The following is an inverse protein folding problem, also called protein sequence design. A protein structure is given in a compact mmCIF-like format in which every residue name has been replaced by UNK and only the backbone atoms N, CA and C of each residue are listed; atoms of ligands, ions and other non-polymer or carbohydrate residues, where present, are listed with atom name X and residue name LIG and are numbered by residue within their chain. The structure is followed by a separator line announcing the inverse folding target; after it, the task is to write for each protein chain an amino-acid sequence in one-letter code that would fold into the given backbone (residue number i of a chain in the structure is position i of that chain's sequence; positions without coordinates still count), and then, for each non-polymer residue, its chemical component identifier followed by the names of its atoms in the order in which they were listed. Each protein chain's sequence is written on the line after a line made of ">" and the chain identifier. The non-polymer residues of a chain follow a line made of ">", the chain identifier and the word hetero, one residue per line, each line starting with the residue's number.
data_IF_887049914866
#
_entry.id   IF_887049914866
#
_cell.length_a   1.000
_cell.length_b   1.000
_cell.length_c   1.000
_cell.angle_alpha   90.00
_cell.angle_beta   90.00
_cell.angle_gamma   90.00
#
_symmetry.space_group_name_H-M   'P 1'
#
loop_
_entity.id
_entity.type
_entity.pdbx_description
1 polymer ?
#
# COMPACT_ATOMS: atom_id res chain seq x y z
N UNK A 1 15.67 26.37 -14.10
CA UNK A 1 15.29 25.63 -12.90
C UNK A 1 15.43 24.37 -13.00
N UNK A 2 16.44 23.44 -12.35
CA UNK A 2 16.87 22.52 -12.37
C UNK A 2 15.50 21.49 -11.44
N UNK A 3 15.21 20.26 -11.93
CA UNK A 3 13.61 19.69 -11.61
C UNK A 3 14.76 19.26 -10.20
N UNK A 4 13.69 18.52 -9.15
CA UNK A 4 13.98 18.06 -8.01
C UNK A 4 15.02 17.06 -8.00
N UNK A 5 15.85 16.91 -7.04
CA UNK A 5 16.89 15.50 -7.22
C UNK A 5 16.10 14.11 -6.51
N UNK A 6 14.84 14.05 -5.71
CA UNK A 6 14.08 13.07 -6.11
C UNK A 6 13.63 12.08 -7.46
N UNK A 7 13.54 13.12 -8.37
CA UNK A 7 13.70 11.99 -9.60
C UNK A 7 14.92 12.06 -10.33
N UNK A 8 15.67 12.24 -9.55
CA UNK A 8 17.61 11.53 -10.40
C UNK A 8 17.63 10.19 -9.01
N UNK A 9 18.02 9.19 -9.55
CA UNK A 9 18.88 8.21 -9.45
C UNK A 9 20.41 8.60 -9.08
N UNK A 10 20.74 7.99 -7.71
CA UNK A 10 21.98 8.24 -6.78
C UNK A 10 22.71 8.68 -8.34
N UNK A 11 23.95 9.53 -8.44
CA UNK A 11 25.35 9.36 -9.32
C UNK A 11 25.82 8.11 -9.26
N UNK A 12 26.50 7.87 -10.07
CA UNK A 12 27.01 7.15 -10.66
C UNK A 12 28.57 7.82 -10.34
N UNK A 13 29.36 7.48 -9.23
CA UNK A 13 30.75 8.41 -8.70
C UNK A 13 31.58 8.45 -9.48
N UNK A 14 31.92 10.38 -9.66
CA UNK A 14 32.61 11.10 -10.67
C UNK A 14 33.97 10.71 -10.71
N UNK A 15 34.23 9.82 -10.11
CA UNK A 15 36.01 10.05 -10.07
C UNK A 15 36.09 9.09 -11.30
N UNK A 16 36.70 9.39 -12.62
CA UNK A 16 37.15 8.32 -13.45
C UNK A 16 38.83 7.65 -12.93
N UNK A 17 38.66 6.76 -12.21
CA UNK A 17 39.22 5.46 -12.17
C UNK A 17 38.34 3.73 -12.60
N UNK A 18 39.49 3.77 -14.20
CA UNK A 18 38.75 2.12 -14.08
C UNK A 18 39.21 0.99 -12.84
N UNK A 19 38.97 0.69 -12.50
CA UNK A 19 38.62 0.05 -11.56
C UNK A 19 37.42 -1.26 -12.17
N UNK A 20 38.22 -2.46 -11.91
CA UNK A 20 37.41 -3.22 -12.87
C UNK A 20 36.45 -4.17 -11.49
N UNK A 21 34.91 -3.02 -11.65
CA UNK A 21 34.11 -3.45 -10.76
C UNK A 21 33.89 -5.04 -10.66
N UNK A 22 33.68 -5.18 -9.59
CA UNK A 22 33.15 -6.17 -9.02
C UNK A 22 31.85 -6.40 -9.34
N UNK A 23 30.52 -7.22 -9.33
CA UNK A 23 29.17 -6.58 -9.92
C UNK A 23 28.97 -5.90 -8.17
N UNK A 24 28.71 -4.34 -8.73
CA UNK A 24 28.37 -3.51 -7.56
C UNK A 24 27.38 -3.87 -6.42
N UNK A 25 26.83 -5.02 -5.77
CA UNK A 25 26.02 -4.69 -4.82
C UNK A 25 25.28 -3.82 -3.96
N UNK A 26 24.13 -3.36 -4.37
CA UNK A 26 23.31 -2.28 -3.64
C UNK A 26 23.29 -2.82 -2.22
N UNK A 27 23.68 -1.75 -1.20
CA UNK A 27 23.04 -2.19 0.63
C UNK A 27 21.46 -1.28 0.56
N UNK A 28 20.85 -2.09 1.05
CA UNK A 28 19.32 -1.73 1.54
C UNK A 28 19.37 -1.82 3.08
N UNK A 29 18.65 -0.60 3.46
CA UNK A 29 18.42 -1.17 4.96
C UNK A 29 16.66 -1.97 4.64
N UNK A 30 16.87 -2.97 5.91
CA UNK A 30 15.61 -3.77 5.75
C UNK A 30 14.89 -3.58 7.41
N UNK A 31 13.96 -3.41 7.84
CA UNK A 31 13.22 -3.34 8.94
C UNK A 31 12.06 -4.02 8.67
N UNK A 32 12.14 -5.38 8.99
CA UNK A 32 11.05 -6.49 8.86
C UNK A 32 9.79 -5.92 9.63
N UNK A 33 9.92 -5.10 11.08
CA UNK A 33 8.71 -4.67 11.83
C UNK A 33 7.80 -5.62 12.32
N UNK A 34 6.52 -6.03 12.88
CA UNK A 34 6.00 -6.56 14.02
C UNK A 34 4.79 -7.17 12.81
N UNK A 35 4.12 -8.23 13.77
CA UNK A 35 3.19 -9.07 12.93
C UNK A 35 3.90 -9.95 11.76
N UNK A 36 3.04 -9.83 10.72
CA UNK A 36 3.42 -10.66 9.36
C UNK A 36 4.51 -10.13 8.82
N UNK A 37 4.89 -9.34 9.33
CA UNK A 37 6.19 -8.51 8.40
C UNK A 37 7.42 -9.50 8.68
N UNK A 38 7.80 -10.17 9.31
CA UNK A 38 9.26 -10.86 9.77
C UNK A 38 9.17 -12.15 7.92
N UNK A 39 7.71 -12.45 8.06
CA UNK A 39 7.28 -13.76 6.93
C UNK A 39 7.19 -13.06 5.73
N UNK A 40 6.76 -11.67 5.47
CA UNK A 40 6.73 -11.48 3.93
C UNK A 40 8.28 -10.56 4.02
N UNK A 41 9.09 -10.15 4.85
CA UNK A 41 10.87 -9.95 4.28
C UNK A 41 11.26 -11.51 3.74
N UNK A 42 10.77 -12.06 4.75
CA UNK A 42 11.60 -13.69 4.10
C UNK A 42 11.04 -13.98 2.96
N UNK A 43 10.40 -13.65 2.36
CA UNK A 43 9.73 -14.42 1.12
C UNK A 43 10.17 -13.38 -0.15
N UNK A 44 10.54 -12.06 0.60
CA UNK A 44 11.52 -11.03 -0.39
C UNK A 44 12.52 -11.64 -0.50
N UNK A 45 13.36 -11.98 -0.13
CA UNK A 45 14.48 -12.60 0.43
C UNK A 45 14.75 -13.66 -0.72
N UNK A 46 13.75 -14.72 -0.32
CA UNK A 46 13.59 -15.78 -1.03
C UNK A 46 13.79 -16.13 -2.53
N UNK A 47 12.68 -14.78 -3.13
CA UNK A 47 12.50 -14.53 -4.52
C UNK A 47 13.91 -13.82 -4.77
N UNK A 48 14.05 -12.80 -4.36
CA UNK A 48 15.74 -12.11 -4.72
C UNK A 48 17.02 -13.02 -5.18
N UNK A 49 16.65 -13.97 -4.11
CA UNK A 49 17.83 -15.19 -4.20
C UNK A 49 17.94 -15.65 -5.02
N UNK A 50 16.53 -16.25 -5.42
CA UNK A 50 15.92 -17.07 -6.66
C UNK A 50 16.21 -16.11 -8.58
N UNK A 51 15.86 -14.85 -8.11
CA UNK A 51 16.41 -13.90 -9.34
C UNK A 51 17.88 -13.46 -9.39
N UNK A 52 18.55 -13.99 -8.41
CA UNK A 52 19.77 -13.61 -8.18
C UNK A 52 20.39 -11.62 -8.42
N UNK A 53 19.23 -11.52 -7.15
CA UNK A 53 19.09 -9.77 -7.49
C UNK A 53 20.64 -9.21 -6.88
N UNK A 54 21.34 -8.20 -7.00
CA UNK A 54 22.32 -7.77 -6.21
C UNK A 54 22.07 -6.43 -5.09
N UNK A 55 21.40 -7.24 -4.47
CA UNK A 55 20.96 -6.44 -3.16
C UNK A 55 21.36 -7.03 -1.84
N UNK A 56 21.85 -6.22 -1.14
CA UNK A 56 22.74 -6.67 0.15
C UNK A 56 21.53 -6.43 0.93
N UNK A 57 20.76 -6.43 2.20
CA UNK A 57 20.13 -6.44 3.15
C UNK A 57 20.85 -5.94 4.28
N UNK A 58 21.01 -5.17 5.24
CA UNK A 58 21.00 -4.60 6.23
C UNK A 58 19.93 -4.73 7.61
N UNK A 59 19.84 -5.73 7.92
CA UNK A 59 19.00 -6.17 8.49
C UNK A 59 18.31 -5.89 9.79
N UNK A 60 17.59 -4.91 10.58
CA UNK A 60 17.63 -4.10 11.74
C UNK A 60 16.00 -4.59 12.47
N UNK A 61 16.31 -4.52 13.96
CA UNK A 61 14.69 -5.12 14.40
C UNK A 61 14.06 -4.27 14.99
N UNK A 62 12.70 -3.55 14.68
CA UNK A 62 12.57 -1.95 15.55
C UNK A 62 11.10 -2.78 16.15
N UNK A 63 10.40 -2.61 17.25
CA UNK A 63 9.24 -2.82 17.72
C UNK A 63 8.80 -2.06 19.11
N UNK A 64 7.45 -1.44 18.97
CA UNK A 64 7.01 -0.97 20.10
C UNK A 64 6.59 -1.69 21.26
N UNK A 65 5.99 -2.73 20.57
CA UNK A 65 5.06 -3.61 21.46
C UNK A 65 6.32 -4.80 22.36
N UNK A 66 7.08 -4.93 22.01
CA UNK A 66 8.24 -5.94 22.64
C UNK A 66 9.29 -5.45 23.80
N UNK A 67 8.70 -3.85 23.79
CA UNK A 67 9.45 -2.63 24.96
C UNK A 67 10.75 -2.52 24.80
N UNK A 68 11.65 -3.55 23.24
CA UNK A 68 12.75 -3.93 23.50
C UNK A 68 13.52 -2.60 22.78
N UNK A 69 12.50 -1.97 21.84
CA UNK A 69 13.08 -0.83 21.55
C UNK A 69 13.65 0.86 22.84
N UNK A 70 15.05 1.07 22.58
CA UNK A 70 15.35 2.33 23.18
C UNK A 70 15.12 3.48 21.65
N UNK A 71 15.17 4.82 22.31
CA UNK A 71 15.59 5.73 21.58
C UNK A 71 16.92 5.48 20.32
N UNK A 72 18.08 5.12 20.99
CA UNK A 72 19.45 4.47 20.61
C UNK A 72 18.99 3.71 19.33
N UNK A 73 18.22 2.22 19.69
CA UNK A 73 17.96 1.40 18.70
C UNK A 73 17.12 2.52 17.06
N UNK A 74 16.51 3.08 17.49
CA UNK A 74 15.62 4.03 16.08
C UNK A 74 16.67 5.12 15.82
N UNK A 75 17.38 5.65 16.46
CA UNK A 75 18.48 6.13 15.75
C UNK A 75 19.46 5.21 14.98
N UNK A 76 19.82 4.39 15.39
CA UNK A 76 20.72 3.24 14.61
C UNK A 76 20.24 2.69 13.53
N UNK A 77 19.08 2.29 13.56
CA UNK A 77 18.40 1.95 12.21
C UNK A 77 18.04 3.46 11.29
N UNK A 78 17.77 4.52 11.68
CA UNK A 78 17.84 5.74 11.24
C UNK A 78 18.83 5.92 10.80
N UNK A 79 20.05 6.22 10.91
CA UNK A 79 21.87 6.18 10.92
C UNK A 79 21.94 5.16 9.54
N UNK A 80 21.77 3.70 9.59
CA UNK A 80 21.58 2.51 8.74
C UNK A 80 20.68 3.38 7.36
N UNK A 81 19.32 3.75 7.58
CA UNK A 81 18.84 4.64 6.48
C UNK A 81 19.64 5.51 5.72
N UNK A 82 20.37 6.50 6.55
CA UNK A 82 20.71 7.72 5.83
C UNK A 82 22.57 7.02 5.09
N UNK A 83 22.91 5.91 5.26
CA UNK A 83 23.79 5.43 5.06
C UNK A 83 23.01 4.71 3.57
N UNK A 84 22.73 3.62 3.63
CA UNK A 84 21.89 3.24 2.51
C UNK A 84 21.24 4.19 1.64
N UNK A 85 20.36 5.30 1.84
CA UNK A 85 19.33 6.16 1.59
C UNK A 85 18.15 5.50 0.76
N UNK A 86 18.02 4.06 0.73
CA UNK A 86 17.26 3.20 0.84
C UNK A 86 16.39 2.26 1.35
N UNK A 87 15.37 1.78 1.61
CA UNK A 87 15.27 0.98 2.98
C UNK A 87 13.61 0.42 1.78
N UNK A 88 13.72 -0.77 2.77
CA UNK A 88 12.27 -1.67 2.84
C UNK A 88 12.05 -1.77 4.35
N UNK A 89 10.95 -1.22 4.61
CA UNK A 89 10.23 -1.78 5.62
C UNK A 89 8.51 -2.34 5.97
N UNK A 90 8.55 -3.37 6.81
CA UNK A 90 7.37 -3.94 7.48
C UNK A 90 6.61 -2.80 8.34
N UNK A 91 5.56 -3.44 8.64
CA UNK A 91 4.82 -2.54 9.56
C UNK A 91 5.16 -2.68 11.75
N UNK A 92 5.65 -1.56 11.77
CA UNK A 92 5.83 -1.43 13.29
C UNK A 92 4.23 -1.28 13.87
N UNK A 93 4.04 -2.15 14.96
CA UNK A 93 2.64 -1.92 15.58
C UNK A 93 2.99 -0.43 16.46
N UNK A 94 1.88 0.32 16.52
CA UNK A 94 2.17 1.35 17.43
C UNK A 94 0.48 0.94 18.54
N UNK A 95 0.82 0.74 19.72
CA UNK A 95 -0.18 0.56 20.59
C UNK A 95 -1.21 1.49 20.99
N UNK A 96 -2.35 1.36 21.10
CA UNK A 96 -3.01 2.02 21.40
C UNK A 96 -3.47 2.87 22.44
N UNK A 97 -2.78 2.15 23.67
CA UNK A 97 -2.34 2.76 24.70
C UNK A 97 -1.33 3.98 25.10
N UNK A 98 -2.35 5.11 25.58
CA UNK A 98 -1.15 6.25 25.59
C UNK A 98 -0.14 6.16 27.06
N UNK A 99 0.87 5.72 26.84
CA UNK A 99 2.24 5.71 27.74
C UNK A 99 3.32 6.78 28.03
N UNK A 100 2.38 7.92 27.66
CA UNK A 100 3.07 9.00 27.95
C UNK A 100 4.34 9.64 26.70
N UNK A 101 4.35 9.22 25.12
CA UNK A 101 4.70 9.53 24.03
C UNK A 101 3.28 9.04 23.49
N UNK A 102 3.06 10.68 22.53
CA UNK A 102 2.22 10.29 21.40
C UNK A 102 2.48 10.15 20.19
N UNK A 103 3.77 10.17 19.68
CA UNK A 103 4.60 9.87 18.44
C UNK A 103 5.24 8.59 18.72
N UNK A 104 4.23 7.55 17.88
CA UNK A 104 4.86 6.20 17.47
C UNK A 104 6.28 6.70 17.25
N UNK A 105 6.94 5.96 16.84
CA UNK A 105 8.53 5.09 16.17
C UNK A 105 7.94 4.98 15.12
N UNK A 106 7.27 4.72 13.78
CA UNK A 106 7.01 4.71 12.51
C UNK A 106 6.64 6.27 11.89
N UNK A 107 6.27 7.56 13.58
CA UNK A 107 5.88 9.06 12.83
C UNK A 107 7.55 9.35 13.19
N UNK A 108 8.66 8.77 14.06
CA UNK A 108 9.49 9.33 14.46
C UNK A 108 10.74 9.24 13.91
N UNK A 109 10.48 7.93 13.37
CA UNK A 109 11.57 7.57 11.61
C UNK A 109 10.97 8.40 10.37
N UNK A 110 9.94 8.15 10.26
CA UNK A 110 9.33 9.62 8.87
C UNK A 110 10.02 10.76 9.18
N UNK A 111 9.52 11.46 10.62
CA UNK A 111 10.49 12.88 10.53
C UNK A 111 11.60 12.72 10.77
N UNK A 112 12.47 11.91 11.29
CA UNK A 112 14.16 11.96 11.20
C UNK A 112 14.55 12.26 10.17
N UNK A 113 13.76 11.18 8.92
CA UNK A 113 14.28 11.11 7.71
C UNK A 113 13.42 12.35 6.35
N UNK A 114 13.04 12.56 6.95
CA UNK A 114 11.65 13.83 6.59
C UNK A 114 10.60 13.48 5.09
N UNK A 115 10.48 11.96 4.83
CA UNK A 115 9.93 11.46 4.41
C UNK A 115 8.28 11.82 3.87
N UNK A 116 8.40 12.76 3.38
CA UNK A 116 7.28 14.16 3.20
C UNK A 116 6.14 13.68 1.92
N UNK A 117 6.53 12.64 1.19
CA UNK A 117 5.43 12.43 0.44
C UNK A 117 5.37 10.83 0.04
N UNK A 118 3.98 10.23 0.30
CA UNK A 118 3.75 8.89 0.20
C UNK A 118 2.87 8.87 -0.88
N UNK A 119 2.75 7.56 -1.16
CA UNK A 119 2.70 7.66 -2.34
C UNK A 119 2.27 5.99 -2.75
N UNK A 120 0.95 5.87 -2.87
CA UNK A 120 0.54 4.68 -3.26
C UNK A 120 -0.17 4.19 -4.28
N UNK A 121 0.35 3.09 -5.28
CA UNK A 121 -0.21 2.49 -6.55
C UNK A 121 -1.57 1.83 -6.46
N UNK A 122 -2.54 2.06 -6.34
CA UNK A 122 -4.17 1.65 -6.12
C UNK A 122 -4.33 1.26 -8.02
N UNK A 123 -3.92 0.02 -8.70
CA UNK A 123 -3.94 -0.68 -9.84
C UNK A 123 -4.91 -2.38 -10.03
N UNK A 124 -5.49 -1.99 -10.61
CA UNK A 124 -6.37 -3.50 -10.23
C UNK A 124 -5.37 -4.70 -10.86
N UNK A 125 -5.29 -5.67 -10.09
CA UNK A 125 -4.57 -6.62 -11.08
C UNK A 125 -4.72 -7.31 -11.89
N UNK A 126 -4.20 -7.87 -12.89
CA UNK A 126 -5.01 -8.70 -14.22
C UNK A 126 -5.14 -10.49 -13.46
N UNK A 127 -6.42 -10.55 -14.44
CA UNK A 127 -7.05 -12.18 -13.87
C UNK A 127 -7.41 -11.98 -12.24
N UNK A 128 -7.74 -11.02 -11.61
CA UNK A 128 -8.02 -11.22 -10.35
C UNK A 128 -9.36 -9.94 -10.55
N UNK A 129 -10.60 -10.26 -10.53
CA UNK A 129 -11.42 -9.74 -10.22
C UNK A 129 -12.08 -9.38 -8.93
N UNK A 130 -12.20 -8.02 -8.90
CA UNK A 130 -13.25 -7.13 -7.69
C UNK A 130 -14.54 -6.56 -8.30
N UNK A 131 -15.06 -5.90 -7.43
CA UNK A 131 -16.29 -4.95 -7.95
C UNK A 131 -16.03 -4.03 -8.94
N UNK A 132 -15.02 -3.36 -8.84
CA UNK A 132 -14.80 -2.25 -10.07
C UNK A 132 -12.93 -3.03 -10.85
N UNK A 133 -13.14 -3.04 -11.45
CA UNK A 133 -11.49 -3.86 -12.29
C UNK A 133 -11.33 -2.38 -13.70
N UNK A 134 -9.60 -2.95 -14.05
CA UNK A 134 -9.14 -1.63 -14.54
C UNK A 134 -8.92 -0.53 -14.33
N UNK A 135 -8.66 -0.25 -12.80
CA UNK A 135 -8.59 1.31 -11.81
C UNK A 135 -6.79 1.08 -12.05
N UNK A 136 -6.58 2.35 -12.03
CA UNK A 136 -5.18 2.56 -12.43
C UNK A 136 -5.01 4.08 -11.64
N UNK A 137 -5.12 3.97 -10.28
CA UNK A 137 -4.79 5.57 -9.33
C UNK A 137 -3.81 5.77 -8.82
N UNK A 138 -3.47 7.34 -8.38
CA UNK A 138 -2.21 7.02 -7.81
C UNK A 138 -2.81 8.18 -6.13
N UNK A 139 -2.59 7.70 -5.16
CA UNK A 139 -2.84 8.48 -3.90
C UNK A 139 -1.24 9.34 -3.68
N UNK A 140 -0.99 10.46 -3.31
CA UNK A 140 0.19 11.14 -2.73
C UNK A 140 -0.26 12.27 -1.68
N UNK A 141 0.37 11.32 -0.56
CA UNK A 141 -0.58 11.89 0.72
C UNK A 141 0.91 12.53 1.47
N UNK A 142 0.75 13.83 1.97
CA UNK A 142 1.58 14.25 2.96
C UNK A 142 1.67 13.50 4.11
N UNK A 143 2.84 13.49 4.54
CA UNK A 143 3.30 12.45 6.17
C UNK A 143 3.64 13.05 7.02
N UNK A 144 4.11 14.40 7.02
CA UNK A 144 5.20 15.56 8.09
C UNK A 144 4.12 16.02 9.23
N UNK A 145 3.08 16.19 9.05
CA UNK A 145 2.33 17.28 9.54
C UNK A 145 0.61 16.96 9.96
N UNK A 146 0.21 17.72 9.95
CA UNK A 146 -1.34 17.80 9.63
C UNK A 146 -1.91 16.94 11.33
N UNK A 147 -2.85 16.41 11.22
CA UNK A 147 -3.20 15.64 12.93
C UNK A 147 -2.33 14.91 12.99
N UNK A 148 -1.45 14.01 12.18
CA UNK A 148 -0.13 13.84 12.80
C UNK A 148 0.98 14.23 13.42
N UNK A 149 0.71 15.70 14.09
CA UNK A 149 1.54 16.31 14.59
C UNK A 149 1.87 16.05 15.77
N UNK A 150 0.89 14.63 16.15
CA UNK A 150 0.53 14.69 17.72
C UNK A 150 0.84 15.82 18.63
N UNK A 151 -0.04 16.55 18.80
CA UNK A 151 0.20 17.71 19.53
C UNK A 151 -1.40 17.50 20.23
N UNK A 152 -1.38 16.95 21.36
CA UNK A 152 -2.86 16.93 22.07
C UNK A 152 -2.41 17.43 23.52
N UNK A 153 -3.78 17.73 24.46
CA UNK A 153 -3.65 18.21 25.78
C UNK A 153 -4.71 18.01 26.58
N UNK A 154 -5.27 17.94 27.37
CA UNK A 154 -6.60 18.33 28.28
C UNK A 154 -6.57 19.82 28.89
N UNK A 155 -7.42 20.43 27.99
CA UNK A 155 -7.13 21.90 28.51
C UNK A 155 -8.25 21.93 29.93
N UNK A 156 -9.00 21.24 29.88
CA UNK A 156 -9.88 20.95 31.16
C UNK A 156 -10.66 19.59 31.18
N UNK A 157 -10.62 19.12 32.58
CA UNK A 157 -10.66 17.69 33.09
C UNK A 157 -12.25 17.34 31.70
N UNK A 158 -12.00 16.46 30.71
CA UNK A 158 -12.60 15.88 29.64
C UNK A 158 -12.75 16.46 28.60
N UNK A 159 -12.06 17.56 28.50
CA UNK A 159 -11.97 18.28 27.23
C UNK A 159 -10.58 18.32 26.92
N UNK A 160 -10.44 17.57 25.57
CA UNK A 160 -9.21 17.01 24.88
C UNK A 160 -9.26 18.21 23.71
N UNK A 161 -7.78 18.48 23.38
CA UNK A 161 -7.67 19.57 22.07
C UNK A 161 -6.66 19.12 21.49
N UNK A 162 -7.06 18.53 20.06
CA UNK A 162 -6.15 18.44 19.17
C UNK A 162 -5.64 19.43 18.17
N UNK A 163 -4.08 19.48 17.95
CA UNK A 163 -4.34 20.51 17.51
C UNK A 163 -3.42 20.00 15.82
N UNK A 164 -4.30 20.62 14.28
CA UNK A 164 -3.90 19.83 13.11
C UNK A 164 -3.17 21.43 12.90
N UNK A 165 -1.63 21.05 12.51
CA UNK A 165 -0.99 21.92 11.54
C UNK A 165 -0.49 21.63 10.64
N UNK A 166 -0.98 22.72 9.83
CA UNK A 166 -0.38 23.16 8.02
C UNK A 166 0.14 23.90 8.20
N UNK A 167 1.18 23.87 6.98
CA UNK A 167 2.49 24.77 7.05
C UNK A 167 2.14 25.47 5.02
N UNK A 168 2.70 26.70 5.02
CA UNK A 168 2.79 26.44 3.56
C UNK A 168 3.97 25.63 2.82
N UNK A 169 4.84 25.76 3.37
CA UNK A 169 5.76 25.02 2.65
C UNK A 169 5.97 23.38 2.80
N UNK A 170 5.31 23.35 3.53
CA UNK A 170 5.06 21.48 3.40
C UNK A 170 3.70 21.30 2.11
N UNK A 171 2.68 22.04 2.41
CA UNK A 171 1.77 22.44 1.11
C UNK A 171 2.58 22.17 0.07
N UNK A 172 3.12 23.08 -0.15
CA UNK A 172 3.61 23.50 -1.36
C UNK A 172 4.32 22.57 -1.98
N UNK A 173 5.47 21.93 -1.25
CA UNK A 173 6.42 20.78 -1.64
C UNK A 173 5.56 19.66 -2.11
N UNK A 174 4.64 19.47 -1.38
CA UNK A 174 3.35 18.17 -1.70
C UNK A 174 2.83 18.32 -2.64
N UNK A 175 2.37 19.53 -3.01
CA UNK A 175 1.47 19.77 -4.27
C UNK A 175 2.52 19.38 -5.56
N UNK A 176 3.66 20.55 -5.63
CA UNK A 176 4.67 20.23 -6.49
C UNK A 176 5.33 18.82 -6.69
N UNK A 177 5.58 18.02 -6.08
CA UNK A 177 5.96 16.90 -5.70
C UNK A 177 4.65 15.58 -6.52
N UNK A 178 3.58 16.12 -6.47
CA UNK A 178 2.31 15.46 -7.24
C UNK A 178 1.98 15.69 -8.40
N UNK A 179 2.49 16.96 -9.40
CA UNK A 179 2.58 17.83 -10.35
C UNK A 179 3.94 16.59 -10.59
N UNK A 180 4.76 16.94 -10.23
CA UNK A 180 6.35 16.60 -10.91
C UNK A 180 6.24 14.71 -11.27
N UNK A 181 5.33 14.12 -9.91
CA UNK A 181 4.81 12.84 -10.45
C UNK A 181 4.48 13.18 -11.40
N UNK A 182 2.89 13.44 -11.49
CA UNK A 182 2.20 13.17 -12.50
C UNK A 182 2.68 13.48 -14.14
N UNK A 183 3.47 14.78 -14.12
CA UNK A 183 4.55 15.01 -15.08
C UNK A 183 5.53 14.06 -15.69
N UNK A 184 6.85 13.37 -14.68
CA UNK A 184 7.25 12.42 -15.40
C UNK A 184 6.68 11.01 -15.55
N UNK A 185 5.76 10.44 -14.96
CA UNK A 185 4.86 9.32 -15.23
C UNK A 185 3.66 9.26 -16.25
N UNK A 186 3.56 10.63 -16.98
CA UNK A 186 2.74 10.57 -18.15
C UNK A 186 1.02 10.66 -17.71
N UNK A 187 0.78 11.19 -16.43
CA UNK A 187 -0.45 11.55 -15.89
C UNK A 187 -1.21 12.68 -16.36
N UNK A 188 -2.39 12.55 -16.56
CA UNK A 188 -3.29 13.70 -16.73
C UNK A 188 -3.79 14.39 -16.26
N UNK A 189 -3.95 14.56 -14.85
CA UNK A 189 -4.68 15.16 -14.12
C UNK A 189 -4.20 14.97 -13.26
N UNK A 190 -4.62 15.92 -11.38
CA UNK A 190 -4.57 15.91 -10.35
C UNK A 190 -5.37 16.61 -9.68
N UNK A 191 -5.38 15.92 -8.78
CA UNK A 191 -7.00 16.15 -8.06
C UNK A 191 -6.34 16.70 -6.56
N UNK A 192 -6.76 17.29 -5.82
CA UNK A 192 -6.31 18.02 -4.58
C UNK A 192 -7.49 17.35 -3.74
N UNK A 193 -7.38 16.90 -2.26
CA UNK A 193 -8.73 16.32 -1.36
C UNK A 193 -8.51 16.99 -0.35
N UNK A 194 -9.70 17.93 0.03
CA UNK A 194 -9.60 18.83 1.44
C UNK A 194 -11.07 18.62 1.69
N UNK A 195 -10.92 19.48 2.85
CA UNK A 195 -12.13 19.84 3.92
C UNK A 195 -12.20 21.14 3.93
N UNK A 196 -11.89 22.41 3.34
CA UNK A 196 -11.74 23.53 3.32
C UNK A 196 -13.26 24.28 3.30
N UNK A 197 -14.37 23.59 3.14
CA UNK A 197 -15.62 24.26 3.53
C UNK A 197 -16.18 24.06 5.35
N UNK A 198 -15.54 23.13 5.86
CA UNK A 198 -15.07 23.18 7.06
C UNK A 198 -13.92 23.85 7.88
N UNK A 199 -12.42 23.24 7.17
CA UNK A 199 -11.25 24.38 7.78
C UNK A 199 -11.01 24.83 6.46
N UNK A 200 -11.37 26.38 6.94
CA UNK A 200 -11.17 27.26 6.44
C UNK A 200 -9.71 27.80 6.20
N UNK A 201 -8.99 27.85 7.35
CA UNK A 201 -7.64 28.40 7.31
C UNK A 201 -6.47 27.08 6.80
N UNK A 202 -6.71 26.04 7.49
CA UNK A 202 -5.89 24.98 7.47
C UNK A 202 -5.75 24.45 6.03
N UNK A 203 -7.22 23.59 5.82
CA UNK A 203 -7.40 23.51 4.63
C UNK A 203 -7.39 23.95 3.44
N UNK A 204 -8.04 25.60 3.52
CA UNK A 204 -7.48 26.40 2.87
C UNK A 204 -6.62 26.99 2.38
N UNK A 205 -5.57 26.71 3.62
CA UNK A 205 -4.04 27.17 2.89
C UNK A 205 -3.49 25.95 2.32
N UNK A 206 -3.58 25.01 2.15
CA UNK A 206 -3.18 23.43 1.39
C UNK A 206 -3.96 23.68 0.34
N UNK A 207 -5.30 24.18 0.01
CA UNK A 207 -5.76 24.07 -1.56
C UNK A 207 -5.14 25.08 -2.45
N UNK A 208 -5.07 26.70 -1.46
CA UNK A 208 -4.89 27.69 -2.14
C UNK A 208 -3.16 26.78 -2.82
N UNK A 209 -2.07 26.43 -2.08
CA UNK A 209 -0.94 25.76 -2.13
C UNK A 209 -1.31 25.03 -3.23
N UNK A 210 -1.68 24.31 -3.82
CA UNK A 210 -2.36 23.50 -4.38
C UNK A 210 -2.65 24.18 -6.21
N UNK A 211 -3.85 24.91 -6.03
CA UNK A 211 -3.68 25.54 -7.05
C UNK A 211 -2.77 26.99 -7.96
N UNK A 212 -2.00 26.96 -6.94
CA UNK A 212 -0.95 28.16 -7.10
C UNK A 212 0.11 27.31 -7.65
N UNK A 213 0.54 26.07 -7.14
CA UNK A 213 1.98 25.12 -7.85
C UNK A 213 0.67 24.79 -8.77
N UNK A 214 -0.16 24.52 -9.25
CA UNK A 214 -1.14 24.30 -10.37
C UNK A 214 -0.91 25.17 -11.88
N UNK A 215 -0.86 26.10 -11.39
CA UNK A 215 -0.15 27.22 -12.50
C UNK A 215 1.12 27.09 -13.41
N UNK A 216 1.98 26.23 -12.48
CA UNK A 216 3.12 25.93 -13.05
C UNK A 216 2.68 24.44 -14.11
N UNK A 217 2.12 23.77 -14.29
CA UNK A 217 1.54 23.05 -14.37
C UNK A 217 0.71 23.16 -15.51
N UNK A 218 0.53 23.75 -16.45
CA UNK A 218 -0.57 23.66 -17.72
C UNK A 218 -1.01 22.69 -18.47
N UNK A 219 -0.40 21.98 -18.89
CA UNK A 219 -0.42 20.55 -19.40
C UNK A 219 -1.29 19.70 -18.79
N UNK A 220 -1.45 19.60 -17.14
CA UNK A 220 -2.23 18.95 -15.97
C UNK A 220 -3.02 19.44 -15.59
N UNK A 221 -4.23 18.33 -16.22
CA UNK A 221 -5.54 18.91 -15.65
C UNK A 221 -5.65 18.83 -14.09
N UNK A 222 -6.02 19.95 -13.44
CA UNK A 222 -6.15 20.15 -12.02
C UNK A 222 -7.92 20.38 -11.54
N UNK A 223 -8.18 19.62 -10.77
CA UNK A 223 -9.46 19.41 -10.06
C UNK A 223 -9.54 19.62 -8.29
N UNK A 224 -10.75 19.70 -7.65
CA UNK A 224 -10.24 19.81 -6.26
C UNK A 224 -11.74 19.13 -6.16
N UNK A 225 -11.73 18.85 -4.61
CA UNK A 225 -12.82 17.84 -4.19
C UNK A 225 -12.73 17.43 -2.85
N UNK A 226 -13.64 18.00 -2.12
CA UNK A 226 -13.76 17.61 -0.34
C UNK A 226 -14.45 16.59 -0.41
N UNK A 227 -13.57 15.48 0.62
CA UNK A 227 -13.27 14.56 1.18
C UNK A 227 -14.81 13.77 1.06
N UNK A 228 -16.08 14.23 1.93
CA UNK A 228 -16.88 13.35 2.10
C UNK A 228 -17.18 12.97 0.46
N UNK A 229 -17.46 13.59 -0.96
CA UNK A 229 -17.66 13.34 -2.23
C UNK A 229 -15.78 12.57 -2.73
N UNK A 230 -15.00 12.80 -2.75
CA UNK A 230 -14.43 11.85 -2.97
C UNK A 230 -14.61 10.29 -2.34
N UNK A 231 -14.70 10.09 -1.08
CA UNK A 231 -14.90 8.85 -0.58
C UNK A 231 -16.33 8.54 -1.82
N UNK A 232 -17.38 9.21 -1.93
CA UNK A 232 -18.47 8.27 -2.22
C UNK A 232 -18.22 8.34 -3.70
N UNK A 233 -17.21 9.23 -4.45
CA UNK A 233 -17.25 9.39 -5.70
C UNK A 233 -16.09 7.94 -5.83
N UNK A 234 -15.11 7.30 -4.89
CA UNK A 234 -14.15 6.67 -5.17
C UNK A 234 -15.24 5.37 -5.14
N UNK A 235 -16.22 4.92 -4.35
CA UNK A 235 -17.20 3.90 -5.09
C UNK A 235 -17.84 3.60 -5.67
N UNK A 236 -18.55 5.06 -6.07
CA UNK A 236 -19.60 4.78 -7.03
C UNK A 236 -18.92 5.16 -8.56
N UNK A 237 -17.85 5.84 -8.74
CA UNK A 237 -16.83 5.54 -10.14
C UNK A 237 -16.05 6.06 -10.34
N UNK A 238 -14.80 5.24 -9.48
CA UNK A 238 -13.41 5.80 -9.31
C UNK A 238 -12.54 5.65 -10.74
N UNK A 239 -12.52 5.27 -11.58
CA UNK A 239 -12.33 5.61 -12.98
C UNK A 239 -11.88 6.76 -13.37
N UNK A 240 -12.81 8.09 -12.70
CA UNK A 240 -12.66 9.61 -12.79
C UNK A 240 -11.23 9.90 -12.54
N UNK A 241 -10.57 9.24 -11.83
CA UNK A 241 -9.23 9.49 -10.77
C UNK A 241 -8.58 9.09 -11.76
N UNK A 242 -6.65 9.80 -11.32
CA UNK A 242 -5.69 10.12 -11.85
C UNK A 242 -4.72 9.80 -10.87
N UNK A 243 -4.44 10.94 -10.37
CA UNK A 243 -3.27 11.26 -8.98
C UNK A 243 -4.28 12.07 -8.53
N UNK A 244 -4.39 11.85 -7.14
CA UNK A 244 -5.03 12.51 -5.93
C UNK A 244 -3.58 13.33 -4.92
N UNK A 245 -3.85 14.09 -4.52
CA UNK A 245 -3.17 14.86 -3.30
C UNK A 245 -3.60 15.22 -2.49
N UNK A 246 -3.56 14.89 -1.25
CA UNK A 246 -4.15 15.23 0.11
C UNK A 246 -2.73 15.57 1.29
N UNK A 247 -3.71 16.23 2.75
CA UNK A 247 -2.94 16.48 4.00
C UNK A 247 -2.88 14.69 4.65
N UNK A 248 -2.70 14.10 5.48
CA UNK A 248 -1.79 13.14 6.19
C UNK A 248 -2.98 12.72 6.63
N UNK A 249 -3.87 12.97 6.98
CA UNK A 249 -5.07 12.14 7.55
C UNK A 249 -6.15 11.85 6.53
N UNK A 250 -6.46 12.43 6.01
CA UNK A 250 -7.32 11.91 4.13
C UNK A 250 -6.66 10.60 3.64
N UNK A 251 -5.17 11.14 3.19
CA UNK A 251 -4.46 10.21 2.71
C UNK A 251 -4.40 9.25 3.41
N UNK A 252 -4.50 9.02 4.80
CA UNK A 252 -4.42 7.37 5.38
C UNK A 252 -6.08 7.02 4.89
N UNK A 253 -7.16 7.63 4.73
CA UNK A 253 -8.38 6.99 4.92
C UNK A 253 -8.08 6.76 3.34
N UNK A 254 -8.00 7.45 2.23
CA UNK A 254 -8.05 7.02 1.15
C UNK A 254 -7.30 6.23 0.44
N UNK A 255 -6.06 5.95 1.34
CA UNK A 255 -5.70 4.55 0.35
C UNK A 255 -6.24 3.33 1.51
N UNK A 256 -6.79 3.57 2.29
CA UNK A 256 -7.44 2.40 3.21
C UNK A 256 -8.61 1.77 2.67
N UNK A 257 -9.44 2.73 1.89
CA UNK A 257 -10.60 3.11 0.84
C UNK A 257 -10.10 2.09 -0.19
N UNK A 258 -8.78 2.95 -0.62
CA UNK A 258 -8.84 2.23 -2.39
C UNK A 258 -8.59 1.19 -2.58
N UNK A 259 -7.27 0.66 -1.28
CA UNK A 259 -6.97 -0.59 -1.72
C UNK A 259 -8.17 -1.23 -1.04
N UNK A 260 -9.33 -1.20 -0.40
CA UNK A 260 -10.44 -2.55 -0.71
C UNK A 260 -11.33 -2.10 -2.10
N UNK A 261 -10.95 -1.36 -3.06
CA UNK A 261 -11.11 -1.76 -4.28
C UNK A 261 -10.92 -2.80 -5.18
N UNK A 262 -9.23 -2.46 -5.13
CA UNK A 262 -8.58 -3.93 -5.84
C UNK A 262 -8.14 -4.83 -5.14
N UNK A 263 -8.37 -5.40 -3.82
CA UNK A 263 -8.64 -6.45 -3.92
C UNK A 263 -8.11 -6.69 -1.87
N UNK A 264 -7.64 -5.50 -1.12
CA UNK A 264 -7.00 -4.96 -0.30
C UNK A 264 -6.11 -4.82 0.30
N UNK A 265 -5.52 -4.42 1.27
CA UNK A 265 -4.03 -4.45 1.85
C UNK A 265 -2.90 -5.15 1.20
N UNK A 266 -3.15 -6.46 1.33
CA UNK A 266 -2.40 -7.74 0.82
C UNK A 266 -1.63 -7.35 -0.70
N UNK A 267 -2.26 -6.51 -1.80
CA UNK A 267 -1.79 -6.67 -3.26
C UNK A 267 -1.24 -5.14 -3.73
N UNK A 268 -1.56 -4.30 -2.37
CA UNK A 268 -1.27 -2.67 -2.82
C UNK A 268 0.13 -2.19 -2.39
N UNK A 269 1.12 -1.87 -3.33
CA UNK A 269 2.32 -1.40 -2.53
C UNK A 269 2.24 0.19 -2.86
N UNK A 270 3.48 0.59 -1.48
CA UNK A 270 3.65 2.24 -1.49
C UNK A 270 4.81 2.70 -1.26
N UNK A 271 5.01 3.71 -1.24
CA UNK A 271 6.48 4.13 -1.20
C UNK A 271 5.99 5.80 -0.84
N UNK A 272 7.02 5.80 0.14
CA UNK A 272 7.65 6.96 1.03
C UNK A 272 8.96 7.86 0.38
N UNK A 273 9.16 8.89 0.44
CA UNK A 273 10.44 9.53 -0.33
C UNK A 273 10.57 11.06 0.59
N UNK A 274 11.80 11.23 0.54
CA UNK A 274 12.40 12.50 1.19
C UNK A 274 13.06 12.92 0.16
N UNK A 275 13.45 14.23 0.69
CA UNK A 275 14.84 15.15 0.45
C UNK A 275 16.56 14.06 -0.09
N UNK A 276 16.24 13.09 0.20
CA UNK A 276 17.66 12.00 -0.40
C UNK A 276 17.36 10.49 0.07
N UNK A 277 16.18 10.45 0.49
CA UNK A 277 15.79 8.71 1.14
C UNK A 277 14.56 8.64 0.14
N UNK A 278 14.45 6.94 0.27
CA UNK A 278 13.42 6.33 -0.25
C UNK A 278 13.19 5.07 0.50
N UNK A 279 12.13 5.00 0.82
CA UNK A 279 11.21 3.85 2.18
C UNK A 279 10.17 2.91 0.97
N UNK A 280 10.21 1.81 0.91
CA UNK A 280 9.50 0.85 0.15
C UNK A 280 8.44 0.36 1.34
N UNK A 281 7.05 0.07 1.24
CA UNK A 281 6.48 -0.49 2.26
C UNK A 281 4.74 -0.97 1.59
N UNK A 282 4.07 -1.48 2.30
CA UNK A 282 2.81 -1.93 2.14
C UNK A 282 1.93 -0.65 2.07
N UNK A 283 1.00 -0.28 0.88
CA UNK A 283 0.53 0.82 0.94
C UNK A 283 -0.62 1.03 1.96
N UNK A 284 -1.54 -0.48 2.27
CA UNK A 284 -2.30 -0.02 3.54
C UNK A 284 -1.32 -0.70 4.59
N UNK A 285 -1.48 -0.36 5.94
CA UNK A 285 0.00 -0.32 6.84
C UNK A 285 -1.00 -1.25 8.14
N UNK A 286 -1.27 -2.40 7.81
CA UNK A 286 -1.93 -3.26 8.83
C UNK A 286 -0.72 -4.38 9.21
N UNK A 287 -0.34 -4.51 10.23
CA UNK A 287 0.30 -5.72 10.85
C UNK A 287 -0.02 -7.16 10.56
N UNK A 288 -1.49 -7.01 10.20
CA UNK A 288 -1.92 -8.28 10.44
C UNK A 288 -1.65 -9.82 11.59
N UNK A 289 -1.49 -8.95 12.94
CA UNK A 289 -0.76 -9.90 14.14
C UNK A 289 -1.93 -10.96 14.16
N UNK A 290 -2.76 -11.37 14.34
CA UNK A 290 -3.68 -12.56 14.30
C UNK A 290 -3.47 -13.91 13.02
N UNK A 291 -2.34 -13.39 12.00
CA UNK A 291 -1.76 -14.53 10.86
C UNK A 291 -0.18 -14.90 11.21
N UNK A 292 0.36 -14.10 12.47
CA UNK A 292 1.53 -14.46 12.64
C UNK A 292 1.96 -15.54 12.83
N UNK A 293 3.20 -16.86 11.89
CA UNK A 293 3.59 -17.52 12.25
C UNK A 293 2.57 -18.83 11.51
N UNK A 294 1.10 -18.21 11.07
CA UNK A 294 0.12 -19.38 10.48
C UNK A 294 0.65 -19.54 8.78
N UNK A 295 1.35 -18.79 8.10
CA UNK A 295 1.82 -19.21 6.95
C UNK A 295 0.55 -18.85 6.02
N UNK A 296 -0.06 -18.00 6.22
CA UNK A 296 -1.55 -17.41 5.61
C UNK A 296 -0.97 -15.41 4.87
N UNK A 297 0.22 -15.04 5.36
CA UNK A 297 -0.31 -13.54 4.95
C UNK A 297 0.69 -13.61 3.21
N UNK A 298 -0.54 -12.56 3.01
CA UNK A 298 -0.37 -12.22 1.52
C UNK A 298 1.12 -11.79 1.08
N UNK A 299 2.06 -12.32 0.19
CA UNK A 299 3.00 -11.61 0.07
C UNK A 299 3.12 -10.48 -1.02
N UNK A 300 2.25 -10.32 -1.86
CA UNK A 300 1.88 -9.48 -3.09
C UNK A 300 2.54 -8.12 -3.03
N UNK A 301 1.59 -7.24 -2.24
CA UNK A 301 1.96 -6.16 -1.58
C UNK A 301 3.64 -5.67 -1.39
N UNK A 302 4.08 -7.23 -0.56
CA UNK A 302 5.27 -6.94 -0.08
C UNK A 302 6.25 -6.49 -1.50
N UNK A 303 6.26 -7.93 -1.60
CA UNK A 303 6.83 -8.19 -3.47
C UNK A 303 7.05 -6.86 -4.71
N UNK A 304 6.03 -6.47 -4.54
CA UNK A 304 5.39 -5.69 -5.62
C UNK A 304 6.06 -4.14 -5.01
N UNK A 305 6.06 -3.79 -3.94
CA UNK A 305 6.74 -2.70 -3.38
C UNK A 305 8.76 -2.85 -3.40
N UNK A 306 9.38 -4.28 -3.26
CA UNK A 306 10.59 -4.85 -3.43
C UNK A 306 10.58 -4.44 -4.89
N UNK A 307 9.80 -5.09 -5.77
CA UNK A 307 10.04 -4.72 -7.23
C UNK A 307 9.92 -3.06 -7.80
N UNK A 308 9.30 -2.50 -6.98
CA UNK A 308 9.26 -0.53 -6.90
C UNK A 308 10.96 -0.50 -6.82
N UNK A 309 11.14 -0.70 -5.28
CA UNK A 309 12.80 -0.31 -4.63
C UNK A 309 13.19 -0.85 -6.03
N UNK A 310 13.84 -1.78 -6.73
CA UNK A 310 14.92 -2.21 -7.27
C UNK A 310 14.53 -1.11 -8.48
N UNK A 311 13.08 -0.66 -9.27
CA UNK A 311 13.57 0.25 -10.27
C UNK A 311 14.02 1.79 -9.69
N UNK A 312 13.66 1.86 -8.65
CA UNK A 312 14.43 3.15 -7.67
C UNK A 312 15.85 2.54 -7.82
N UNK A 313 16.58 1.25 -7.60
CA UNK A 313 17.75 1.31 -7.69
C UNK A 313 18.45 1.38 -9.46
N UNK A 314 17.50 1.40 -9.99
CA UNK A 314 17.83 1.21 -11.54
C UNK A 314 18.31 -0.14 -12.10
N UNK A 315 17.55 -1.12 -11.19
CA UNK A 315 18.02 -2.32 -11.59
C UNK A 315 16.66 -2.88 -12.57
N UNK A 316 15.97 -2.14 -13.79
CA UNK A 316 14.82 -2.62 -14.00
C UNK A 316 14.69 -4.05 -14.60
N UNK A 317 15.50 -4.39 -15.39
CA UNK A 317 15.17 -5.95 -15.40
C UNK A 317 14.65 -6.96 -14.41
N UNK A 318 15.23 -6.88 -13.25
CA UNK A 318 15.06 -7.37 -11.64
C UNK A 318 13.77 -7.11 -11.50
N UNK A 319 13.53 -6.00 -11.44
CA UNK A 319 11.98 -5.26 -10.62
C UNK A 319 11.29 -5.87 -11.73
N UNK A 320 10.87 -5.82 -13.41
CA UNK A 320 9.91 -6.05 -14.05
C UNK A 320 9.86 -7.73 -14.33
N UNK A 321 11.18 -8.16 -13.78
CA UNK A 321 11.14 -9.72 -13.88
C UNK A 321 10.31 -10.64 -12.43
N UNK A 322 10.49 -9.76 -11.42
CA UNK A 322 9.94 -9.81 -9.83
C UNK A 322 8.13 -9.72 -10.19
N UNK A 323 8.10 -8.09 -10.76
CA UNK A 323 6.49 -7.36 -10.63
C UNK A 323 6.21 -8.33 -11.53
N UNK A 324 6.05 -8.96 -13.15
CA UNK A 324 5.47 -9.88 -13.67
C UNK A 324 5.20 -11.07 -13.64
N UNK A 325 6.64 -12.00 -12.53
CA UNK A 325 6.06 -13.12 -12.37
C UNK A 325 5.03 -13.02 -10.94
N UNK A 326 5.26 -12.01 -10.27
CA UNK A 326 3.76 -11.84 -8.99
C UNK A 326 2.42 -11.50 -10.42
N UNK A 327 2.18 -10.56 -10.72
CA UNK A 327 0.81 -10.87 -11.74
C UNK A 327 0.96 -11.96 -12.70
N UNK A 328 1.38 -12.59 -12.72
CA UNK A 328 1.81 -14.13 -13.79
C UNK A 328 0.33 -14.77 -13.01
N UNK A 329 1.23 -15.22 -11.32
CA UNK A 329 0.73 -15.99 -10.53
C UNK A 329 -0.80 -15.63 -10.28
N UNK A 330 -1.28 -14.61 -9.84
CA UNK A 330 -2.37 -14.03 -9.65
C UNK A 330 -3.32 -14.02 -11.29
N UNK A 331 -2.95 -13.86 -12.33
CA UNK A 331 -3.54 -13.77 -13.38
C UNK A 331 -3.63 -15.27 -13.95
N UNK A 332 -3.53 -16.22 -13.28
CA UNK A 332 -3.51 -17.51 -13.17
C UNK A 332 -4.40 -18.32 -12.42
N UNK A 333 -4.42 -17.54 -11.24
CA UNK A 333 -5.26 -17.82 -10.35
C UNK A 333 -5.22 -19.03 -9.51
N UNK A 334 -4.37 -19.69 -9.29
CA UNK A 334 -3.87 -21.36 -9.05
C UNK A 334 -3.82 -21.24 -7.94
N UNK A 335 -2.64 -20.44 -7.69
CA UNK A 335 -2.15 -20.11 -6.02
C UNK A 335 -2.84 -18.83 -5.48
N UNK A 336 -3.00 -18.70 -5.04
CA UNK A 336 -4.16 -17.62 -4.14
C UNK A 336 -4.16 -17.41 -2.46
N UNK A 337 -4.34 -16.75 -2.07
CA UNK A 337 -3.85 -16.54 -0.38
C UNK A 337 -5.56 -16.46 -0.04
N UNK A 338 -5.67 -16.70 1.16
CA UNK A 338 -7.13 -16.49 2.08
C UNK A 338 -7.74 -15.15 1.52
N UNK A 339 -7.10 -13.86 1.81
CA UNK A 339 -7.77 -12.79 1.20
C UNK A 339 -8.06 -12.30 -0.13
N UNK A 340 -7.76 -13.20 -1.01
CA UNK A 340 -7.62 -13.57 -2.25
C UNK A 340 -8.64 -14.51 -2.29
N UNK A 341 -9.38 -14.78 -1.73
CA UNK A 341 -10.70 -16.11 -1.89
C UNK A 341 -9.95 -17.67 -2.22
N UNK A 342 -8.18 -17.76 -1.93
CA UNK A 342 -8.28 -18.87 -1.96
C UNK A 342 -7.51 -19.59 -0.56
N UNK A 343 -6.56 -20.60 -0.98
CA UNK A 343 -6.05 -21.49 0.27
C UNK A 343 -4.87 -21.65 0.25
N UNK A 344 -4.59 -21.26 -1.01
CA UNK A 344 -2.66 -21.79 -0.46
C UNK A 344 -2.06 -20.63 0.32
N UNK A 345 -1.29 -21.30 1.04
CA UNK A 345 0.03 -20.51 1.50
C UNK A 345 0.64 -19.41 1.51
N UNK A 346 1.42 -18.89 2.05
CA UNK A 346 2.49 -17.26 1.77
C UNK A 346 4.05 -18.42 1.00
N UNK A 347 3.84 -19.57 1.42
CA UNK A 347 5.10 -20.23 1.27
C UNK A 347 4.76 -21.03 -0.48
N UNK A 348 3.34 -21.87 -0.55
CA UNK A 348 3.15 -22.20 -2.14
C UNK A 348 2.81 -20.42 -2.63
N UNK A 349 2.40 -19.68 -2.35
CA UNK A 349 2.96 -18.64 -3.49
C UNK A 349 4.04 -17.95 -3.76
N UNK A 350 5.21 -17.83 -2.68
CA UNK A 350 6.53 -17.64 -3.01
C UNK A 350 7.24 -18.46 -4.01
N UNK A 351 6.75 -20.11 -3.51
CA UNK A 351 7.27 -21.07 -4.35
C UNK A 351 6.83 -20.87 -5.81
N UNK A 352 5.54 -20.46 -6.61
CA UNK A 352 4.92 -20.47 -7.30
C UNK A 352 5.11 -18.99 -8.31
N UNK A 353 5.65 -17.85 -7.49
CA UNK A 353 6.24 -17.08 -8.15
C UNK A 353 7.94 -16.79 -8.32
N UNK A 354 8.77 -17.90 -7.56
CA UNK A 354 10.12 -18.57 -8.06
C UNK A 354 10.11 -19.08 -9.37
N UNK A 355 8.60 -20.23 -9.73
CA UNK A 355 8.65 -20.89 -10.77
C UNK A 355 8.43 -20.23 -11.64
N UNK A 356 8.05 -19.05 -11.91
CA UNK A 356 7.74 -17.99 -12.87
C UNK A 356 8.53 -17.30 -12.98
N UNK A 357 9.51 -16.71 -12.26
CA UNK A 357 11.18 -15.90 -12.51
C UNK A 357 11.51 -16.42 -14.11
N UNK A 358 11.44 -17.71 -14.04
CA UNK A 358 12.09 -17.97 -15.49
C UNK A 358 11.53 -18.99 -15.93
N UNK A 359 11.54 -18.51 -17.99
CA UNK A 359 10.25 -18.86 -18.45
C UNK A 359 10.76 -20.28 -18.71
N UNK A 360 10.07 -21.41 -18.02
CA UNK A 360 10.04 -22.72 -18.55
C UNK A 360 10.10 -22.44 -20.08
N UNK A 361 11.66 -22.73 -20.61
CA UNK A 361 11.64 -23.48 -21.66
C UNK A 361 11.24 -24.89 -21.81
N UNK A 362 9.76 -24.56 -22.34
CA UNK A 362 9.66 -25.92 -22.68
C UNK A 362 9.16 -27.27 -22.35
N UNK A 363 7.75 -27.32 -21.57
CA UNK A 363 6.78 -28.80 -20.98
C UNK A 363 5.91 -28.36 -22.01
N UNK A 364 6.08 -28.73 -23.39
CA UNK A 364 5.10 -29.02 -24.20
C UNK A 364 5.69 -30.16 -24.61
N UNK A 365 5.24 -31.60 -25.12
CA UNK A 365 5.62 -32.70 -25.21
C UNK A 365 6.30 -32.72 -26.91
N UNK A 366 7.18 -33.61 -26.42
CA UNK A 366 7.83 -33.97 -27.72
C UNK A 366 8.62 -35.48 -27.41
N UNK A 367 8.56 -36.67 -27.82
CA UNK A 367 9.94 -37.39 -28.48
C UNK A 367 11.34 -37.16 -29.48
N UNK A 368 11.99 -37.67 -28.14
CA UNK A 368 13.60 -37.28 -28.49
C UNK A 368 13.69 -37.21 -30.57
N UNK A 369 13.98 -36.27 -31.11
CA UNK A 369 14.55 -35.95 -32.10
C UNK A 369 15.05 -34.64 -32.33
N UNK A 370 16.33 -35.08 -32.03
CA UNK A 370 17.67 -34.42 -31.96
C UNK A 370 17.89 -33.64 -33.68
N UNK A 371 17.66 -32.13 -33.33
CA UNK A 371 18.02 -31.33 -35.25
C UNK A 371 19.65 -30.74 -34.28
N UNK A 372 20.23 -30.95 -35.60
CA UNK A 372 21.89 -30.86 -36.08
C UNK A 372 21.98 -29.07 -35.71
N UNK A 373 22.70 -28.80 -34.68
CA UNK A 373 23.52 -27.71 -34.72
C UNK A 373 25.26 -27.70 -35.54
N UNK A 374 25.13 -27.11 -36.86
CA UNK A 374 26.47 -27.58 -37.21
C UNK A 374 27.84 -26.68 -36.60
N UNK A 375 29.22 -27.21 -36.98
CA UNK A 375 30.16 -26.51 -36.63
C UNK A 375 31.30 -27.31 -35.58
N UNK A 376 32.00 -28.13 -35.63
CA UNK A 376 33.20 -27.68 -35.64
C UNK A 376 33.69 -29.19 -35.29
N UNK A 377 34.88 -29.22 -36.55
CA UNK A 377 35.60 -30.59 -36.75
C UNK A 377 36.63 -30.32 -35.69
N UNK A 378 37.39 -31.30 -35.20
CA UNK A 378 38.08 -31.86 -35.22
C UNK A 378 38.34 -33.66 -35.86
N UNK A 379 39.52 -34.13 -36.75
CA UNK A 379 40.28 -35.01 -37.05
C UNK A 379 40.18 -36.16 -36.00
N UNK A 380 39.71 -37.24 -36.50
CA UNK A 380 40.58 -38.88 -36.85
C UNK A 380 39.83 -39.78 -36.70
N UNK A 381 40.05 -40.28 -37.91
CA UNK A 381 39.89 -42.12 -37.72
C UNK A 381 38.77 -43.29 -38.45
N UNK A 382 39.21 -43.66 -38.62
CA UNK A 382 37.58 -44.57 -39.79
C UNK A 382 37.91 -46.22 -39.35
N UNK A 383 36.92 -46.53 -38.67
CA UNK A 383 36.74 -47.79 -39.03
C UNK A 383 35.26 -48.43 -38.59
N UNK A 384 34.83 -49.42 -39.63
CA UNK A 384 33.07 -49.33 -39.69
C UNK A 384 32.87 -51.25 -39.42
N UNK A 385 31.42 -51.15 -38.84
CA UNK A 385 31.24 -52.63 -38.52
C UNK A 385 30.03 -52.47 -37.70
N UNK A 386 29.67 -53.52 -38.42
CA UNK A 386 27.87 -54.06 -37.88
C UNK A 386 27.10 -53.41 -37.96
N UNK A 387 25.87 -53.81 -38.77
CA UNK A 387 24.34 -54.08 -39.45
C UNK A 387 24.13 -55.24 -38.54
N UNK A 388 22.63 -55.41 -38.31
CA UNK A 388 21.58 -55.99 -37.70
C UNK A 388 20.35 -55.91 -36.94
N UNK A 389 19.23 -55.79 -37.91
CA UNK A 389 18.40 -56.56 -37.99
C UNK A 389 17.42 -56.91 -36.93
N UNK A 390 16.27 -56.39 -37.30
CA UNK A 390 14.73 -57.03 -37.50
C UNK A 390 14.43 -57.40 -35.95
N UNK A 391 12.97 -57.69 -35.47
CA UNK A 391 11.89 -57.10 -36.33
C UNK A 391 10.42 -57.57 -35.21
N UNK A 392 9.42 -56.92 -35.40
CA UNK A 392 8.20 -57.50 -35.21
C UNK A 392 7.71 -58.17 -33.55
N UNK A 393 6.76 -57.81 -33.24
CA UNK A 393 5.04 -57.86 -33.37
C UNK A 393 4.02 -57.11 -32.22
N UNK A 394 3.00 -56.87 -33.10
CA UNK A 394 1.73 -57.34 -33.34
C UNK A 394 0.71 -57.42 -32.11
N UNK A 395 -0.50 -56.78 -32.43
CA UNK A 395 -2.31 -57.31 -31.48
C UNK A 395 -2.58 -56.73 -30.24
N UNK A 396 -3.33 -55.60 -30.43
CA UNK A 396 -4.57 -55.15 -30.14
C UNK A 396 -5.37 -56.26 -29.18
N UNK A 397 -6.74 -55.35 -28.78
CA UNK A 397 -7.40 -55.48 -27.55
C UNK A 397 -8.67 -56.10 -27.33
N UNK A 398 -9.90 -55.90 -26.85
CA UNK A 398 -10.15 -54.75 -25.79
C UNK A 398 -11.57 -55.64 -24.71
N UNK A 399 -11.38 -54.66 -23.59
CA UNK A 399 -13.11 -55.38 -22.90
C UNK A 399 -13.40 -54.10 -22.12
N UNK A 400 -14.85 -53.68 -22.47
CA UNK A 400 -15.83 -52.74 -21.46
C UNK A 400 -16.90 -53.60 -21.21
N UNK A 401 -18.13 -53.03 -20.61
CA UNK A 401 -18.80 -52.17 -20.22
C UNK A 401 -19.51 -52.47 -18.61
N UNK A 402 -19.97 -51.09 -18.22
CA UNK A 402 -20.98 -51.12 -18.07
C UNK A 402 -21.71 -49.88 -16.84
N UNK A 403 -22.62 -49.01 -17.37
CA UNK A 403 -22.78 -48.24 -16.25
C UNK A 403 -24.50 -49.06 -16.78
N UNK A 404 -25.79 -48.54 -15.42
CA UNK A 404 -26.68 -47.14 -15.22
C UNK A 404 -27.10 -46.42 -14.69
N UNK A 405 -28.07 -45.22 -14.65
CA UNK A 405 -29.05 -44.55 -13.77
C UNK A 405 -28.87 -43.25 -13.19
N UNK A 406 -30.12 -42.93 -14.32
CA UNK A 406 -30.84 -41.43 -14.32
C UNK A 406 -31.85 -41.59 -13.19
N UNK A 407 -31.81 -40.65 -12.48
CA UNK A 407 -33.05 -40.06 -12.39
C UNK A 407 -33.40 -38.46 -12.18
N UNK A 408 -34.55 -37.98 -12.62
CA UNK A 408 -35.34 -36.51 -12.39
C UNK A 408 -35.57 -35.57 -11.75
N UNK A 409 -35.54 -34.51 -12.11
CA UNK A 409 -35.82 -33.67 -10.69
C UNK A 409 -37.52 -33.66 -10.87
N UNK A 410 -37.78 -32.68 -9.79
CA UNK A 410 -38.59 -31.10 -10.51
C UNK A 410 -38.25 -30.26 -9.47
N UNK A 411 -38.89 -28.95 -10.08
CA UNK A 411 -38.53 -27.40 -9.39
C UNK A 411 -40.27 -27.02 -8.53
N UNK A 412 -39.88 -26.77 -8.03
CA UNK A 412 -41.35 -25.26 -7.26
C UNK A 412 -40.65 -24.56 -5.80
N UNK A 413 -40.85 -23.23 -6.33
CA UNK A 413 -40.61 -22.29 -5.74
C UNK A 413 -41.81 -21.95 -4.67
N UNK A 414 -41.96 -20.56 -3.94
CA UNK A 414 -42.42 -20.41 -2.62
C UNK A 414 -41.39 -20.62 -1.50
N UNK A 415 -40.87 -19.27 -1.04
CA UNK A 415 -41.42 -18.48 -0.61
C UNK A 415 -42.09 -17.77 0.69
N UNK A 416 -41.53 -18.10 1.56
CA UNK A 416 -41.33 -17.04 3.18
C UNK A 416 -40.64 -16.88 4.55
N UNK A 417 -40.07 -16.13 4.58
CA UNK A 417 -39.42 -15.63 6.31
C UNK A 417 -39.62 -16.40 7.25
N UNK A 418 -38.24 -16.57 7.89
CA UNK A 418 -38.34 -17.18 8.97
C UNK A 418 -38.07 -16.15 10.01
N UNK A 419 -38.67 -16.30 11.31
CA UNK A 419 -38.05 -15.55 12.14
C UNK A 419 -38.43 -16.92 13.74
N UNK A 420 -38.36 -16.83 14.67
CA UNK A 420 -37.97 -17.76 15.58
C UNK A 420 -38.83 -18.30 16.40
N UNK A 421 -39.36 -19.70 17.12
CA UNK A 421 -40.74 -19.44 18.32
C UNK A 421 -39.38 -19.46 19.72
N UNK A 422 -40.43 -19.01 20.29
CA UNK A 422 -40.70 -18.48 21.95
C UNK A 422 -41.30 -19.55 22.25
N UNK A 423 -40.61 -19.68 23.56
CA UNK A 423 -41.72 -20.00 25.33
C UNK A 423 -40.46 -20.11 26.61
N UNK A 424 -40.86 -18.96 27.15
CA UNK A 424 -41.44 -18.56 28.32
C UNK A 424 -41.06 -19.30 29.29
N UNK A 425 -40.85 -18.52 30.56
CA UNK A 425 -41.17 -17.91 31.64
C UNK A 425 -40.69 -16.50 32.59
N UNK A 426 -40.52 -15.92 33.35
CA UNK A 426 -42.01 -14.65 33.24
C UNK A 426 -41.68 -13.55 34.08
N UNK A 427 -42.21 -12.74 34.09
CA UNK A 427 -42.59 -11.76 35.43
C UNK A 427 -42.52 -10.55 34.84
N UNK A 428 -43.52 -9.63 34.19
CA UNK A 428 -45.02 -8.59 34.55
C UNK A 428 -44.20 -7.66 34.88
N UNK A 429 -44.65 -6.76 33.68
CA UNK A 429 -44.99 -5.17 33.95
C UNK A 429 -45.53 -4.81 32.62
N UNK A 430 -46.59 -4.59 32.11
CA UNK A 430 -47.29 -3.90 31.08
C UNK A 430 -47.62 -2.13 31.37
N UNK A 431 -47.53 -1.14 30.42
CA UNK A 431 -48.01 -0.04 30.43
C UNK A 431 -48.90 -0.08 29.49
N UNK A 432 -49.80 0.64 29.61
CA UNK A 432 -51.13 1.32 29.03
C UNK A 432 -51.42 2.94 28.85
N UNK A 433 -51.62 3.19 27.65
CA UNK A 433 -51.54 4.67 27.48
C UNK A 433 -53.14 5.66 27.53
N UNK A 434 -52.87 7.20 27.56
CA UNK A 434 -53.96 7.77 26.70
C UNK A 434 -53.32 8.97 26.35
N UNK A 435 -54.20 9.73 25.50
CA UNK A 435 -53.36 10.96 24.81
C UNK A 435 -53.83 12.33 25.03
N UNK A 436 -53.20 13.56 24.21
CA UNK A 436 -52.72 14.89 24.57
C UNK A 436 -53.62 15.80 25.03
N UNK A 437 -53.17 16.71 25.26
CA UNK A 437 -54.02 18.24 25.55
C UNK A 437 -53.20 19.62 24.54
N UNK A 438 -53.94 20.08 24.31
CA UNK A 438 -53.27 21.60 23.71
C UNK A 438 -52.73 22.98 24.62
N UNK A 439 -52.12 23.70 23.71
CA UNK A 439 -51.77 25.06 23.87
C UNK A 439 -50.95 25.60 23.64
N UNK A 440 -50.65 26.58 22.70
CA UNK A 440 -49.67 27.75 22.71
C UNK A 440 -50.62 28.83 23.64
N UNK A 441 -49.43 29.91 23.54
CA UNK A 441 -49.27 30.93 22.15
C UNK A 441 -48.26 31.70 22.21
N UNK A 442 -47.74 32.01 21.16
CA UNK A 442 -46.68 33.06 20.47
C UNK A 442 -46.74 33.81 21.34
N UNK A 443 -45.80 34.74 21.36
CA UNK A 443 -45.00 35.95 21.72
C UNK A 443 -43.78 36.51 20.64
N UNK A 444 -44.01 37.47 19.82
CA UNK A 444 -43.00 38.15 18.70
C UNK A 444 -42.19 39.13 19.56
N UNK A 445 -41.26 39.48 18.77
CA UNK A 445 -40.24 41.30 19.28
C UNK A 445 -39.24 40.97 20.03
N UNK A 446 -38.15 41.56 19.96
CA UNK A 446 -37.33 42.28 18.78
C UNK A 446 -35.89 42.57 18.81
N UNK A 447 -35.41 42.92 17.54
CA UNK A 447 -33.79 42.63 17.42
C UNK A 447 -33.77 44.26 18.11
N UNK A 448 -32.37 44.35 18.76
CA UNK A 448 -31.39 45.42 19.23
C UNK A 448 -29.87 45.12 18.72
N UNK A 449 -29.29 46.12 18.12
CA UNK A 449 -28.04 46.43 17.71
C UNK A 449 -27.36 47.45 18.61
N UNK A 450 -26.42 47.22 19.46
CA UNK A 450 -25.81 48.38 20.03
C UNK A 450 -24.03 48.32 19.66
N UNK A 451 -23.95 48.87 18.81
CA UNK A 451 -22.13 49.77 18.83
C UNK A 451 -22.17 51.16 19.85
N UNK A 452 -20.84 50.47 20.77
CA UNK A 452 -20.46 52.02 20.34
C UNK A 452 -19.03 51.41 22.10
N UNK A 453 -17.78 51.06 21.27
CA UNK A 453 -16.70 52.33 21.23
C UNK A 453 -16.17 52.67 22.69
N UNK A 454 -14.64 52.83 22.70
CA UNK A 454 -13.58 53.28 23.37
C UNK A 454 -13.57 53.64 24.63
N UNK A 455 -12.47 53.40 25.30
CA UNK A 455 -11.29 54.03 25.38
C UNK A 455 -10.51 53.92 27.02
N UNK A 456 -9.29 53.13 27.54
CA UNK A 456 -8.54 53.91 28.60
C UNK A 456 -8.06 53.03 29.28
N UNK A 457 -6.09 53.16 29.06
CA UNK A 457 -4.91 53.06 29.86
C UNK A 457 -5.24 52.72 31.01
N UNK A 458 -4.15 52.02 31.48
CA UNK A 458 -3.46 51.94 33.02
C UNK A 458 -3.80 50.60 34.06
N UNK A 459 -2.73 49.37 33.74
CA UNK A 459 -1.86 49.89 34.83
C UNK A 459 -1.66 48.85 35.74
N UNK A 460 -0.52 47.53 35.74
CA UNK A 460 0.18 46.66 36.90
C UNK A 460 -0.73 45.68 38.06
N UNK A 461 0.11 44.75 37.98
CA UNK A 461 0.22 43.81 39.37
C UNK A 461 -0.75 43.19 40.00
N UNK A 462 -0.02 41.82 39.65
CA UNK A 462 0.45 41.10 40.86
C UNK A 462 -0.87 39.53 40.82
N UNK A 463 -0.37 38.18 41.06
CA UNK A 463 -0.52 37.25 41.68
C UNK A 463 -2.18 37.00 41.84
N UNK A 464 -2.80 35.40 41.31
CA UNK A 464 -2.60 34.40 42.15
C UNK A 464 -3.19 33.26 41.17
N UNK A 465 -2.64 32.14 41.75
CA UNK A 465 -3.14 30.65 42.10
C UNK A 465 -4.40 30.80 41.39
N UNK A 466 -4.96 29.33 40.43
CA UNK A 466 -5.20 28.53 40.33
C UNK A 466 -4.93 27.29 39.41
#
# INVERSE_FOLDING_TARGET
>A
MEGPAFLRCPPADPTGQENAKSESTFQVTMLPGDGVGPELMHAVKEVFKAASVPVVFDEHHLSEVQNMASEEKLDQVVDSMKESKVALIGKIHTPMEYKGELASYDMRLRRKLDLFANVVHVKSLPGYKTRHNNLDLVIIREQTEGEYSSLEHESAKGVIECLKIITRAKSQRIAKFAFDYATKKGRSKVTAVHKANIMKLGDGLFLQCCEEVAELYPKIKFDTMIIDNCCMQLVQNPYQFDVLVMPNLYGNIIDNLAAGLVGGAGVVPGESYSAEYAVFEMGARHPFAQAVGRNIANPTAMLLSAANMLRHLNLEYHSNLIADAVKKVIKVGKVRTRDLGGYSTTSDFVKSVIDNLHPHYGAHGGHGGLRHVPGFHPSRDRCPGCLGQLASSSLLPPCLPAEPGKVVSPVLGVGTVWSPPTRVRGGQARPRPVQPLRGAPAFTLLAASAAAKQDGRGSTTTSALY
#
